data_IF_316349319380
#
_entry.id   IF_316349319380
#
_cell.length_a   1.000
_cell.length_b   1.000
_cell.length_c   1.000
_cell.angle_alpha   90.00
_cell.angle_beta   90.00
_cell.angle_gamma   90.00
#
_symmetry.space_group_name_H-M   'P 1'
#
loop_
_entity.id
_entity.type
_entity.pdbx_description
1 polymer ?
#
# COMPACT_ATOMS: atom_id res chain seq x y z
N UNK A 1 -17.07 -10.60 11.25
CA UNK A 1 -16.03 -9.43 11.53
C UNK A 1 -15.66 -9.17 9.84
N UNK A 2 -14.80 -8.25 9.89
CA UNK A 2 -14.57 -7.95 8.46
C UNK A 2 -13.13 -7.43 8.02
N UNK A 3 -12.51 -8.55 7.16
CA UNK A 3 -11.00 -7.93 6.29
C UNK A 3 -10.87 -7.49 4.96
N UNK A 4 -10.43 -6.08 5.61
CA UNK A 4 -10.62 -5.67 4.16
C UNK A 4 -8.91 -5.39 3.54
N UNK A 5 -8.35 -5.60 2.30
CA UNK A 5 -7.25 -5.94 1.61
C UNK A 5 -7.40 -4.92 0.49
N UNK A 6 -6.17 -3.97 0.05
CA UNK A 6 -5.61 -3.07 -0.75
C UNK A 6 -4.50 -3.66 -1.67
N UNK A 7 -4.44 -3.63 -2.72
CA UNK A 7 -3.56 -3.79 -3.63
C UNK A 7 -3.22 -2.37 -4.19
N UNK A 8 -2.10 -2.01 -3.96
CA UNK A 8 -1.42 -0.43 -4.80
C UNK A 8 0.06 -1.25 -5.43
N UNK A 9 -0.66 -0.88 -7.30
CA UNK A 9 0.40 -0.62 -7.97
C UNK A 9 1.34 0.67 -7.93
N UNK A 10 2.65 0.27 -7.85
CA UNK A 10 3.81 1.68 -7.77
C UNK A 10 4.59 1.50 -8.91
N UNK A 11 5.06 3.15 -9.29
CA UNK A 11 5.99 2.85 -10.26
C UNK A 11 6.94 4.22 -9.83
N UNK A 12 8.33 3.57 -10.00
CA UNK A 12 9.35 4.19 -9.60
C UNK A 12 10.04 4.47 -10.83
N UNK A 13 10.12 5.44 -11.50
CA UNK A 13 10.52 5.90 -12.38
C UNK A 13 12.11 6.46 -12.55
N UNK A 14 12.68 7.77 -11.25
CA UNK A 14 13.72 7.76 -10.46
C UNK A 14 14.47 6.74 -9.87
N UNK A 15 13.81 5.54 -9.73
CA UNK A 15 14.61 4.70 -8.71
C UNK A 15 15.75 3.94 -10.10
N UNK A 16 16.94 3.57 -9.75
CA UNK A 16 17.80 2.73 -10.80
C UNK A 16 18.96 1.65 -9.92
N UNK A 17 18.05 1.40 -8.96
CA UNK A 17 19.09 -0.24 -8.08
C UNK A 17 17.19 -0.46 -7.11
N UNK A 18 17.49 -2.08 -6.98
CA UNK A 18 16.47 -2.74 -5.87
C UNK A 18 16.94 -2.13 -4.70
N UNK A 19 18.00 -1.90 -4.04
CA UNK A 19 17.87 -1.18 -3.25
C UNK A 19 17.68 0.08 -2.93
N UNK A 20 17.68 0.83 -3.88
CA UNK A 20 16.69 2.16 -4.14
C UNK A 20 15.12 2.11 -3.93
N UNK A 21 14.80 0.91 -4.33
CA UNK A 21 13.50 0.47 -4.70
C UNK A 21 13.26 0.40 -2.86
N UNK A 22 13.86 -0.91 -2.00
CA UNK A 22 13.30 -1.06 -1.13
C UNK A 22 13.25 0.09 -0.44
N UNK A 23 14.55 1.07 -0.26
CA UNK A 23 14.64 2.25 0.78
C UNK A 23 13.60 3.17 0.53
N UNK A 24 12.81 3.29 -0.80
CA UNK A 24 11.40 4.07 -1.30
C UNK A 24 10.41 3.58 -0.42
N UNK A 25 9.83 2.14 -0.65
CA UNK A 25 9.27 1.54 -0.23
C UNK A 25 9.46 1.02 1.18
N UNK A 26 10.34 1.45 2.22
CA UNK A 26 10.70 1.41 3.61
C UNK A 26 10.09 2.16 4.10
N UNK A 27 10.26 3.44 3.54
CA UNK A 27 9.71 5.10 4.15
C UNK A 27 8.16 5.10 3.81
N UNK A 28 7.30 4.33 2.75
CA UNK A 28 5.52 4.22 2.80
C UNK A 28 5.50 3.65 3.92
N UNK A 29 5.75 1.87 3.55
CA UNK A 29 5.56 0.92 5.09
C UNK A 29 5.39 2.27 6.20
N UNK A 30 6.55 2.75 6.75
CA UNK A 30 6.74 2.90 7.80
C UNK A 30 5.87 3.88 8.38
N UNK A 31 5.74 5.11 7.69
CA UNK A 31 4.23 5.93 7.18
C UNK A 31 3.12 5.32 7.29
N UNK A 32 3.18 4.59 6.29
CA UNK A 32 1.01 4.33 6.53
C UNK A 32 1.53 3.23 8.15
N UNK A 33 2.05 2.56 8.52
CA UNK A 33 2.04 1.90 9.73
C UNK A 33 2.28 2.76 10.90
N UNK A 34 2.54 4.03 10.92
CA UNK A 34 2.51 4.76 11.50
C UNK A 34 1.17 5.72 12.24
N UNK A 35 0.66 6.00 10.86
CA UNK A 35 -0.55 6.67 10.58
C UNK A 35 -1.84 5.89 10.70
N UNK A 36 -1.76 4.92 10.19
CA UNK A 36 -2.97 3.95 10.53
C UNK A 36 -2.46 2.41 11.29
N UNK A 37 -4.03 1.98 11.64
CA UNK A 37 -3.44 0.39 12.72
C UNK A 37 -4.09 -0.58 11.45
N UNK A 38 -2.93 -0.64 10.41
CA UNK A 38 -2.94 -1.77 9.34
C UNK A 38 -1.72 -2.58 8.95
N UNK A 39 -1.74 -3.60 8.31
CA UNK A 39 -0.71 -4.40 7.80
C UNK A 39 -0.31 -3.81 6.64
N UNK A 40 1.04 -3.72 6.29
CA UNK A 40 1.96 -3.70 5.07
C UNK A 40 2.61 -4.22 4.29
N UNK A 41 2.74 -4.67 2.98
CA UNK A 41 3.51 -5.41 2.61
C UNK A 41 4.35 -5.27 1.73
N UNK A 42 5.14 -5.48 0.75
CA UNK A 42 5.54 -6.08 -0.98
C UNK A 42 5.10 -7.20 -1.35
N UNK A 43 4.41 -7.04 -1.88
CA UNK A 43 3.52 -9.10 -2.75
C UNK A 43 3.74 -8.62 -3.86
N UNK A 44 4.55 -8.01 -4.66
CA UNK A 44 4.78 -8.24 -6.26
C UNK A 44 5.98 -7.27 -6.77
N UNK A 45 6.36 -7.97 -7.98
CA UNK A 45 7.33 -7.30 -8.46
C UNK A 45 8.64 -7.00 -7.78
N UNK A 46 8.57 -7.70 -6.74
CA UNK A 46 9.57 -7.21 -6.27
C UNK A 46 11.53 -7.58 -7.02
N UNK A 47 11.90 -8.03 -7.91
CA UNK A 47 12.91 -8.30 -8.91
C UNK A 47 12.64 -7.05 -10.21
N UNK A 48 11.71 -6.15 -10.26
CA UNK A 48 11.80 -4.86 -10.61
C UNK A 48 12.16 -3.84 -9.62
N UNK A 49 12.74 -2.96 -10.58
CA UNK A 49 13.14 -1.16 -9.42
C UNK A 49 12.51 -0.41 -9.92
N UNK A 50 11.92 -0.56 -11.01
CA UNK A 50 11.08 0.25 -11.34
C UNK A 50 9.01 -0.02 -11.17
N UNK A 51 9.04 -0.83 -10.52
CA UNK A 51 7.73 -1.14 -10.51
C UNK A 51 7.70 -1.87 -8.89
N UNK A 52 6.11 -2.10 -7.90
CA UNK A 52 6.38 -2.54 -7.26
C UNK A 52 5.04 -2.66 -6.89
N UNK A 53 4.20 -3.26 -5.90
CA UNK A 53 3.04 -3.93 -5.79
C UNK A 53 3.15 -4.25 -3.93
N UNK A 54 2.38 -2.98 -3.42
CA UNK A 54 2.18 -2.90 -1.75
C UNK A 54 1.05 -3.77 -1.82
N UNK A 55 0.68 -4.61 -0.73
CA UNK A 55 -0.39 -5.26 -0.33
C UNK A 55 -0.64 -4.53 1.03
N UNK A 56 -1.97 -4.29 1.93
CA UNK A 56 -2.20 -3.48 3.04
C UNK A 56 -3.70 -4.41 2.84
N UNK A 57 -3.23 -4.40 4.37
CA UNK A 57 -4.44 -5.57 5.23
C UNK A 57 -5.28 -4.77 6.43
N UNK A 58 -6.10 -4.44 7.25
CA UNK A 58 -7.46 -4.00 7.94
C UNK A 58 -8.27 -4.64 8.35
N UNK A 59 -8.55 -4.92 9.78
CA UNK A 59 -9.93 -5.84 10.32
C UNK A 59 -10.51 -4.80 10.90
N UNK A 60 -11.81 -5.00 10.72
CA UNK A 60 -12.76 -4.11 11.37
C UNK A 60 -14.21 -4.57 11.39
N UNK A 61 -15.09 -4.13 12.57
CA UNK A 61 -16.62 -4.25 12.94
C UNK A 61 -17.39 -4.06 11.77
N UNK A 62 -16.77 -2.90 10.79
CA UNK A 62 -17.73 -2.21 10.28
C UNK A 62 -17.36 -2.32 8.38
N UNK A 63 -17.52 -2.28 7.67
CA UNK A 63 -17.45 -2.17 6.41
C UNK A 63 -17.15 -1.11 5.64
N UNK A 64 -18.01 0.13 6.11
CA UNK A 64 -17.70 1.31 5.80
C UNK A 64 -16.94 1.84 6.31
N UNK A 65 -16.02 1.45 7.81
CA UNK A 65 -15.12 2.29 8.32
C UNK A 65 -13.58 1.58 7.49
N UNK A 66 -14.10 0.15 7.40
CA UNK A 66 -12.55 -0.33 6.68
C UNK A 66 -12.13 -0.09 5.33
N UNK A 67 -13.26 0.15 4.36
CA UNK A 67 -13.64 0.37 3.10
C UNK A 67 -12.81 2.29 2.71
N UNK A 68 -13.36 2.77 3.73
CA UNK A 68 -13.20 4.24 3.85
C UNK A 68 -11.37 4.51 4.86
N UNK A 69 -11.26 3.77 5.60
CA UNK A 69 -9.45 3.28 6.18
C UNK A 69 -9.04 3.19 4.42
N UNK A 70 -9.40 2.49 4.08
CA UNK A 70 -8.34 1.99 3.04
C UNK A 70 -8.27 3.02 1.87
N UNK A 71 -9.19 3.62 1.25
CA UNK A 71 -9.24 4.60 0.99
C UNK A 71 -8.28 5.77 1.08
N UNK A 72 -8.67 5.95 2.26
CA UNK A 72 -7.25 7.05 2.93
C UNK A 72 -5.89 6.52 2.86
N UNK A 73 -5.81 5.55 2.61
CA UNK A 73 -4.67 4.62 2.44
C UNK A 73 -3.99 4.77 1.07
N UNK A 74 -4.68 4.80 0.05
CA UNK A 74 -4.59 5.50 -1.05
C UNK A 74 -4.22 6.64 -1.63
N UNK A 75 -5.02 7.74 -0.68
CA UNK A 75 -4.89 8.82 -0.64
C UNK A 75 -3.55 9.30 -0.01
N UNK A 76 -3.36 9.14 1.32
CA UNK A 76 -1.68 9.08 1.77
C UNK A 76 -0.83 8.97 0.98
N UNK A 77 -0.39 7.08 0.42
CA UNK A 77 0.58 6.98 -0.02
C UNK A 77 0.22 7.78 -1.62
N UNK A 78 -0.77 8.70 -2.69
CA UNK A 78 -0.32 9.49 -3.22
C UNK A 78 0.20 10.81 -3.00
N UNK A 79 -0.12 11.49 -1.76
CA UNK A 79 0.09 12.62 -1.08
C UNK A 79 1.69 11.96 -0.60
N UNK A 80 2.55 10.82 -0.58
CA UNK A 80 3.33 11.10 0.11
C UNK A 80 4.52 11.59 -1.03
N UNK A 81 4.15 11.23 -2.47
CA UNK A 81 5.12 11.68 -3.38
C UNK A 81 6.30 11.12 -3.55
N UNK A 82 6.38 9.71 -3.11
CA UNK A 82 7.67 8.96 -3.09
C UNK A 82 8.07 7.94 -4.14
N UNK A 83 6.15 7.58 -4.93
CA UNK A 83 6.24 7.04 -6.23
C UNK A 83 5.20 6.68 -7.15
N UNK A 84 4.95 6.97 -8.08
CA UNK A 84 3.71 7.40 -9.05
C UNK A 84 2.98 6.40 -8.51
N UNK A 85 1.45 6.31 -8.16
CA UNK A 85 0.40 5.48 -7.51
C UNK A 85 -0.15 4.94 -8.81
N UNK A 86 -0.52 3.63 -9.28
CA UNK A 86 -0.94 3.45 -10.59
C UNK A 86 -2.18 2.36 -10.09
N UNK A 87 -2.75 1.38 -10.76
CA UNK A 87 -4.22 0.93 -10.42
C UNK A 87 -4.16 0.20 -8.91
N UNK A 88 -5.03 0.59 -8.16
CA UNK A 88 -5.94 -0.26 -6.80
C UNK A 88 -6.66 -0.80 -6.84
N UNK A 89 -6.50 -1.91 -5.87
CA UNK A 89 -8.00 -2.64 -5.66
C UNK A 89 -8.33 -3.29 -4.43
N UNK A 90 -9.69 -3.04 -4.42
CA UNK A 90 -9.87 -3.22 -2.57
C UNK A 90 -10.84 -4.27 -2.67
N UNK A 91 -11.10 -5.20 -1.72
CA UNK A 91 -11.39 -6.56 -1.95
C UNK A 91 -11.55 -6.55 0.04
N UNK A 92 -13.23 -6.97 0.21
CA UNK A 92 -13.84 -7.37 1.64
C UNK A 92 -13.91 -9.06 1.26
N UNK A 93 -13.24 -9.54 2.62
CA UNK A 93 -13.85 -10.62 2.98
C UNK A 93 -14.35 -10.57 4.29
N UNK A 94 -15.99 -10.97 4.48
CA UNK A 94 -16.34 -11.49 5.61
C UNK A 94 -16.22 -12.53 6.33
N UNK A 95 -15.74 -12.81 7.41
CA UNK A 95 -15.17 -13.59 8.77
C UNK A 95 -16.41 -13.91 9.83
#
# INVERSE_FOLDING_TARGET
MIVGVLKISLILPENHSLKGKRGVLRRIQARVSHQFNISVTECGDQDLWQSAVLGFCVVGSSRQVVEATLQKVVDFVEDLGLAQVGESEIESFYC
#
